data_IF_555129468471
#
_entry.id   IF_555129468471
#
_cell.length_a   1.000
_cell.length_b   1.000
_cell.length_c   1.000
_cell.angle_alpha   90.00
_cell.angle_beta   90.00
_cell.angle_gamma   90.00
#
_symmetry.space_group_name_H-M   'P 1'
#
loop_
_entity.id
_entity.type
_entity.pdbx_description
1 polymer ?
#
# COMPACT_ATOMS: atom_id res chain seq x y z
N UNK A 1 8.36 17.42 -17.68
CA UNK A 1 8.44 16.82 -16.55
C UNK A 1 8.86 15.52 -16.63
N UNK A 2 9.77 14.75 -15.89
CA UNK A 2 10.29 13.27 -15.95
C UNK A 2 8.95 13.17 -15.63
N UNK A 3 8.87 11.79 -16.48
CA UNK A 3 7.39 10.78 -16.49
C UNK A 3 7.99 10.01 -15.06
N UNK A 4 7.55 10.16 -13.39
CA UNK A 4 7.64 9.33 -12.83
C UNK A 4 7.68 7.61 -13.18
N UNK A 5 8.50 6.90 -12.97
CA UNK A 5 8.39 5.45 -13.37
C UNK A 5 7.21 5.06 -12.38
N UNK A 6 6.53 3.77 -12.87
CA UNK A 6 5.62 3.08 -12.60
C UNK A 6 5.79 2.60 -10.70
N UNK A 7 7.16 2.31 -10.86
CA UNK A 7 7.76 1.72 -9.58
C UNK A 7 7.43 3.00 -8.98
N UNK A 8 8.45 3.91 -8.63
CA UNK A 8 7.93 5.62 -8.39
C UNK A 8 6.79 5.54 -8.05
N UNK A 9 5.75 5.55 -8.68
CA UNK A 9 4.26 5.87 -8.42
C UNK A 9 3.68 5.08 -7.56
N UNK A 10 3.57 3.78 -7.31
CA UNK A 10 3.52 2.34 -6.90
C UNK A 10 4.27 2.68 -5.17
N UNK A 11 5.40 2.36 -5.19
CA UNK A 11 6.38 2.99 -3.92
C UNK A 11 5.11 4.26 -3.26
N UNK A 12 5.37 5.80 -3.74
CA UNK A 12 4.66 6.42 -3.17
C UNK A 12 3.01 6.34 -2.82
N UNK A 13 2.11 5.82 -3.66
CA UNK A 13 1.20 5.20 -3.21
C UNK A 13 1.10 4.36 -2.18
N UNK A 14 1.58 3.53 -1.92
CA UNK A 14 2.19 2.60 -0.71
C UNK A 14 2.39 3.27 0.72
N UNK A 15 3.08 4.01 0.51
CA UNK A 15 3.63 5.34 1.46
C UNK A 15 2.47 5.89 1.91
N UNK A 16 1.96 6.40 1.05
CA UNK A 16 0.93 7.35 1.53
C UNK A 16 -0.45 6.60 2.29
N UNK A 17 -0.85 5.19 1.46
CA UNK A 17 -1.58 3.92 2.50
C UNK A 17 -1.00 4.25 3.68
N UNK A 18 0.04 3.76 3.86
CA UNK A 18 0.76 3.29 5.29
C UNK A 18 0.54 4.73 6.21
N UNK A 19 1.07 5.90 5.63
CA UNK A 19 0.91 6.57 6.70
C UNK A 19 -1.09 7.14 6.84
N UNK A 20 -1.65 6.70 5.66
CA UNK A 20 -3.08 7.69 6.37
C UNK A 20 -3.58 6.15 7.11
N UNK A 21 -3.30 4.84 6.97
CA UNK A 21 -4.01 4.16 8.09
C UNK A 21 -2.95 4.04 9.33
N UNK A 22 -1.85 4.84 9.14
CA UNK A 22 -0.93 4.28 10.47
C UNK A 22 -0.35 3.61 10.95
N UNK A 23 -0.35 2.52 9.61
CA UNK A 23 0.45 1.54 9.89
C UNK A 23 2.35 1.15 9.19
N UNK A 24 2.63 0.91 9.40
CA UNK A 24 4.64 0.78 9.53
C UNK A 24 4.90 -0.28 8.04
N UNK A 25 5.86 0.17 7.77
CA UNK A 25 6.71 -0.74 6.62
C UNK A 25 7.08 -2.35 7.68
N UNK A 26 7.38 -2.25 8.87
CA UNK A 26 7.33 -3.39 9.80
C UNK A 26 5.77 -3.80 9.30
N UNK A 27 4.72 -3.64 9.94
CA UNK A 27 3.40 -4.38 9.78
C UNK A 27 3.16 -4.90 8.47
N UNK A 28 3.65 -3.89 7.41
CA UNK A 28 3.43 -4.57 6.37
C UNK A 28 4.54 -5.72 5.62
N UNK A 29 5.56 -6.14 6.21
CA UNK A 29 6.86 -7.24 6.40
C UNK A 29 6.17 -8.15 6.75
N UNK A 30 5.47 -8.20 8.40
CA UNK A 30 4.86 -9.41 8.84
C UNK A 30 3.33 -9.76 8.49
N UNK A 31 2.73 -8.90 7.77
CA UNK A 31 1.35 -9.28 6.70
C UNK A 31 1.71 -9.94 5.90
N UNK A 32 2.53 -9.21 5.36
CA UNK A 32 2.55 -9.62 3.69
C UNK A 32 3.79 -11.22 3.28
N UNK A 33 4.69 -10.94 4.48
CA UNK A 33 6.28 -12.03 4.61
C UNK A 33 6.83 -11.67 3.61
N UNK A 34 6.79 -10.27 3.21
CA UNK A 34 7.96 -9.65 2.01
C UNK A 34 9.03 -9.37 3.07
N UNK A 35 10.24 -9.86 2.93
CA UNK A 35 11.25 -9.55 3.73
C UNK A 35 11.77 -7.80 3.88
N UNK A 36 12.09 -7.59 5.62
CA UNK A 36 12.28 -6.27 5.26
C UNK A 36 13.30 -5.23 4.56
N UNK A 37 14.21 -6.02 4.27
CA UNK A 37 15.20 -5.69 3.15
C UNK A 37 14.44 -5.38 1.62
N UNK A 38 13.28 -6.41 1.42
CA UNK A 38 13.08 -5.79 -0.01
C UNK A 38 12.01 -4.90 0.45
N UNK A 39 11.25 -4.83 1.15
CA UNK A 39 10.44 -3.75 1.01
C UNK A 39 11.03 -2.22 0.97
N UNK A 40 11.96 -2.28 2.22
CA UNK A 40 13.26 -0.96 2.17
C UNK A 40 13.50 -0.26 0.44
N UNK A 41 13.67 -1.71 0.11
CA UNK A 41 14.50 -1.04 -1.66
C UNK A 41 13.21 -1.05 -2.49
N UNK A 42 12.10 -1.57 -2.32
CA UNK A 42 10.73 -1.16 -2.77
C UNK A 42 10.02 0.46 -2.89
N UNK A 43 10.17 -0.08 -1.85
CA UNK A 43 9.49 1.64 -1.17
C UNK A 43 10.92 2.54 -0.71
N UNK A 44 11.87 2.47 -1.39
CA UNK A 44 13.04 3.54 -1.15
C UNK A 44 12.16 4.95 -1.82
N UNK A 45 12.86 6.29 -1.09
CA UNK A 45 13.02 7.45 -1.25
C UNK A 45 12.41 8.20 -2.70
N UNK A 46 14.08 7.66 -3.05
CA UNK A 46 14.77 8.16 -4.48
C UNK A 46 14.44 7.58 -5.47
N UNK A 47 14.85 6.06 -5.49
CA UNK A 47 15.12 5.14 -6.60
C UNK A 47 14.30 3.94 -5.98
N UNK A 48 12.94 3.53 -6.14
CA UNK A 48 12.31 2.65 -5.74
C UNK A 48 12.59 1.38 -6.71
N UNK A 49 12.92 0.10 -6.58
CA UNK A 49 12.74 -0.76 -7.11
C UNK A 49 11.60 -1.63 -7.78
N UNK A 50 12.13 -2.29 -9.31
CA UNK A 50 10.75 -2.55 -9.67
C UNK A 50 10.27 -4.19 -8.37
N UNK A 51 8.99 -3.74 -8.82
CA UNK A 51 7.59 -4.95 -7.95
C UNK A 51 7.57 -5.97 -8.64
N UNK A 52 7.46 -7.56 -8.55
CA UNK A 52 6.52 -8.02 -9.05
C UNK A 52 5.49 -7.53 -9.33
N UNK A 53 4.23 -8.68 -10.02
CA UNK A 53 3.11 -8.51 -9.70
C UNK A 53 2.28 -9.36 -8.80
N UNK A 54 2.85 -10.24 -7.82
CA UNK A 54 2.28 -10.84 -6.91
C UNK A 54 3.28 -10.52 -5.59
N UNK A 55 3.97 -10.22 -5.31
CA UNK A 55 4.33 -9.10 -4.66
C UNK A 55 3.38 -7.69 -4.82
N UNK A 56 2.85 -7.10 -5.73
CA UNK A 56 2.09 -5.80 -5.79
C UNK A 56 0.75 -6.35 -5.13
N UNK A 57 0.23 -7.13 -5.67
CA UNK A 57 -1.18 -8.26 -4.91
C UNK A 57 -1.06 -8.27 -3.91
N UNK A 58 -0.31 -8.91 -3.35
CA UNK A 58 -0.49 -9.45 -1.95
C UNK A 58 -0.15 -7.60 -1.16
N UNK A 59 0.12 -6.84 -1.44
CA UNK A 59 0.86 -5.78 -0.58
C UNK A 59 -0.99 -4.88 -1.10
N UNK A 60 -1.28 -4.86 -1.62
CA UNK A 60 -2.81 -4.25 -2.33
C UNK A 60 -3.70 -4.99 -1.63
N UNK A 61 -4.03 -6.20 -0.84
CA UNK A 61 -4.72 -7.07 -0.26
C UNK A 61 -4.46 -6.72 0.94
N UNK A 62 -3.25 -6.74 1.42
CA UNK A 62 -2.72 -5.98 2.89
C UNK A 62 -3.20 -4.65 3.15
N UNK A 63 -3.66 -3.69 2.20
CA UNK A 63 -3.69 -2.10 2.30
C UNK A 63 -5.26 -2.29 1.97
N UNK A 64 -6.04 -3.64 1.31
CA UNK A 64 -7.25 -3.11 1.74
C UNK A 64 -7.90 -2.07 0.27
N UNK A 65 -6.91 -2.49 -0.89
CA UNK A 65 -6.55 -1.83 -1.57
C UNK A 65 -6.96 -2.69 -3.31
N UNK A 66 -6.96 -2.11 -4.46
CA UNK A 66 -6.61 -3.00 -5.57
C UNK A 66 -5.22 -2.44 -6.13
N UNK A 67 -4.47 -3.71 -6.84
CA UNK A 67 -2.99 -3.21 -7.65
C UNK A 67 -3.42 -1.99 -8.71
N UNK A 68 -4.67 -1.99 -9.41
CA UNK A 68 -4.87 -1.03 -9.90
C UNK A 68 -4.79 0.94 -9.84
N UNK A 69 -5.49 0.86 -8.68
CA UNK A 69 -5.72 2.35 -7.69
C UNK A 69 -4.04 2.60 -7.00
N UNK A 70 -2.95 1.37 -7.03
CA UNK A 70 -1.81 1.56 -6.63
C UNK A 70 -0.66 2.24 -7.80
N UNK A 71 -1.23 1.71 -8.66
CA UNK A 71 -0.68 1.87 -10.36
C UNK A 71 -1.43 3.47 -10.79
N UNK A 72 -2.36 3.42 -10.61
CA UNK A 72 -3.22 4.93 -10.72
C UNK A 72 -2.33 5.59 -10.24
N UNK A 73 -2.13 5.72 -8.64
CA UNK A 73 -2.15 6.59 -7.79
C UNK A 73 -2.86 7.45 -7.29
N UNK A 74 -4.29 6.80 -7.58
CA UNK A 74 -5.53 7.10 -7.07
C UNK A 74 -6.11 6.24 -6.30
N UNK A 75 -5.43 7.09 -5.44
CA UNK A 75 -6.33 6.51 -3.64
C UNK A 75 -7.57 7.05 -3.41
N UNK A 76 -8.44 6.15 -3.80
CA UNK A 76 -9.60 6.69 -3.34
C UNK A 76 -9.47 6.44 -1.88
N UNK A 77 -10.46 7.68 -1.12
CA UNK A 77 -10.70 7.29 0.53
C UNK A 77 -12.21 6.39 0.52
N UNK A 78 -11.03 4.85 0.95
CA UNK A 78 -12.52 4.10 0.38
C UNK A 78 -12.59 3.54 2.09
N UNK A 79 -13.53 3.99 2.66
CA UNK A 79 -14.70 3.37 3.39
C UNK A 79 -14.09 2.47 4.38
N UNK A 80 -13.07 3.43 5.24
CA UNK A 80 -13.08 2.48 6.59
C UNK A 80 -13.99 3.34 7.95
N UNK A 81 -15.25 3.73 7.61
CA UNK A 81 -16.21 3.89 8.01
C UNK A 81 -17.76 2.93 7.99
N UNK A 82 -17.39 2.05 7.01
CA UNK A 82 -18.78 0.93 7.15
C UNK A 82 -18.35 0.02 7.76
N UNK A 83 -17.46 -0.24 8.42
CA UNK A 83 -17.63 -1.82 9.67
C UNK A 83 -18.04 -1.79 10.94
N UNK A 84 -17.06 -0.25 11.08
CA UNK A 84 -17.38 -0.05 12.64
C UNK A 84 -18.36 0.64 13.59
N UNK A 85 -19.25 1.13 12.29
CA UNK A 85 -20.86 1.48 12.92
C UNK A 85 -21.63 0.11 12.91
N UNK A 86 -21.78 -1.19 12.55
CA UNK A 86 -23.27 -1.64 12.37
C UNK A 86 -22.68 -2.67 13.46
N UNK A 87 -21.41 -2.60 14.41
CA UNK A 87 -21.34 -3.54 15.69
C UNK A 87 -21.81 -2.58 17.01
N UNK A 88 -22.02 -1.22 16.70
CA UNK A 88 -22.56 -0.68 18.43
C UNK A 88 -24.01 -0.24 18.39
N UNK A 89 -25.10 -0.74 17.28
CA UNK A 89 -26.39 -0.42 17.04
C UNK A 89 -27.10 -1.64 17.35
N UNK A 90 -26.44 -2.89 17.77
CA UNK A 90 -26.60 -4.09 18.02
C UNK A 90 -26.69 -5.09 19.46
N UNK A 91 -26.29 -4.31 20.39
CA UNK A 91 -25.62 -5.04 21.55
C UNK A 91 -25.88 -3.36 22.99
#
# INVERSE_FOLDING_TARGET
MAIATISTRVSQSIKKLLKQRGVTQEWLSTTTGIPMRTLSRRLHDVNPSPMSLDELDIIARSLNTSMAQLIEGVIAASELNAEHGRKKAAA
#
